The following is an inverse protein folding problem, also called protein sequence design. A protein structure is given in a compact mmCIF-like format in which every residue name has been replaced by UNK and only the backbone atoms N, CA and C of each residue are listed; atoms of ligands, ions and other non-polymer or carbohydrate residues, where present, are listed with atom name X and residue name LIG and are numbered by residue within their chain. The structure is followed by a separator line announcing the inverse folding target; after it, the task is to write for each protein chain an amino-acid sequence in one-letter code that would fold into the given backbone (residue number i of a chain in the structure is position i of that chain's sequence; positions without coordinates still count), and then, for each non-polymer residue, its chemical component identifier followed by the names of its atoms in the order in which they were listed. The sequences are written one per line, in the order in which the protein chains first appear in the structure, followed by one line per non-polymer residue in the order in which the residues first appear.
data_IF_837270221933
#
_entry.id   IF_837270221933
#
_cell.length_a   1.000
_cell.length_b   1.000
_cell.length_c   1.000
_cell.angle_alpha   90.00
_cell.angle_beta   90.00
_cell.angle_gamma   90.00
#
_symmetry.space_group_name_H-M   'P 1'
#
loop_
_entity.id
_entity.type
_entity.pdbx_description
1 polymer ?
#
# COMPACT_ATOMS: atom_id res chain seq x y z
N UNK A 1 -0.33 -17.09 -33.84
CA UNK A 1 -1.42 -16.25 -34.02
C UNK A 1 -0.62 -15.36 -35.37
N UNK A 2 -1.31 -14.76 -35.99
CA UNK A 2 -0.95 -14.08 -36.95
C UNK A 2 -0.48 -12.82 -37.26
N UNK A 3 1.24 -12.00 -37.37
CA UNK A 3 1.95 -11.07 -37.18
C UNK A 3 1.20 -9.97 -37.45
N UNK A 4 -0.15 -10.14 -38.46
CA UNK A 4 -0.50 -8.98 -38.51
C UNK A 4 -1.52 -8.94 -38.16
N UNK A 5 -2.31 -9.70 -37.25
CA UNK A 5 -3.48 -9.48 -36.31
C UNK A 5 -2.63 -9.25 -34.91
N UNK A 6 -1.89 -9.62 -34.46
CA UNK A 6 -1.56 -9.00 -33.39
C UNK A 6 -1.08 -7.43 -33.26
N UNK A 7 -0.51 -6.92 -34.31
CA UNK A 7 0.11 -5.93 -34.29
C UNK A 7 -1.15 -4.55 -34.75
N UNK A 8 -2.44 -4.94 -35.14
CA UNK A 8 -3.51 -4.50 -35.38
C UNK A 8 -4.30 -4.62 -33.72
N UNK A 9 -4.15 -5.53 -32.97
CA UNK A 9 -4.73 -5.07 -31.90
C UNK A 9 -4.29 -4.23 -30.77
N UNK A 10 -2.64 -4.65 -31.22
CA UNK A 10 -1.78 -3.89 -30.65
C UNK A 10 -2.28 -2.31 -30.33
N UNK A 11 -2.71 -2.01 -31.53
CA UNK A 11 -2.97 -0.29 -32.22
C UNK A 11 -4.55 -0.16 -31.19
N UNK A 12 -5.17 -1.11 -31.33
CA UNK A 12 -6.64 -0.61 -30.57
C UNK A 12 -6.84 -0.83 -29.30
N UNK A 13 -5.60 -1.64 -28.56
CA UNK A 13 -5.26 -1.06 -27.10
C UNK A 13 -4.74 -0.06 -26.89
N UNK A 14 -3.82 0.60 -27.97
CA UNK A 14 -2.97 1.70 -27.35
C UNK A 14 -4.04 2.75 -27.83
N UNK A 15 -5.00 2.62 -28.33
CA UNK A 15 -5.73 4.04 -28.72
C UNK A 15 -6.75 4.01 -27.67
N UNK A 16 -7.67 2.34 -26.73
CA UNK A 16 -8.20 2.79 -25.64
C UNK A 16 -7.37 3.21 -24.43
N UNK A 17 -6.31 2.70 -24.24
CA UNK A 17 -5.43 3.99 -23.23
C UNK A 17 -5.20 4.97 -23.42
N UNK A 18 -5.06 5.06 -24.86
CA UNK A 18 -5.03 6.39 -25.17
C UNK A 18 -5.81 7.95 -24.43
N UNK A 19 -7.20 7.36 -24.98
CA UNK A 19 -8.23 7.96 -24.94
C UNK A 19 -8.73 7.91 -23.37
N UNK A 20 -8.31 6.98 -22.93
CA UNK A 20 -8.89 6.98 -21.65
C UNK A 20 -8.22 7.58 -20.58
N UNK A 21 -6.49 8.03 -20.76
CA UNK A 21 -5.90 8.75 -20.23
C UNK A 21 -6.07 10.22 -20.88
N UNK A 22 -6.18 10.37 -21.57
CA UNK A 22 -6.93 11.53 -22.45
C UNK A 22 -8.09 12.59 -21.01
N UNK A 23 -9.24 11.24 -21.14
CA UNK A 23 -10.06 11.78 -20.37
C UNK A 23 -10.04 11.59 -18.95
N UNK A 24 -9.00 10.86 -18.09
CA UNK A 24 -9.02 11.05 -16.94
C UNK A 24 -8.13 11.72 -16.47
N UNK A 25 -6.98 12.25 -16.90
CA UNK A 25 -5.54 13.02 -16.43
C UNK A 25 -5.57 14.43 -17.37
N UNK A 26 -6.62 14.75 -18.36
CA UNK A 26 -6.84 15.96 -18.69
C UNK A 26 -5.42 17.05 -19.12
N UNK A 27 -4.62 15.80 -19.47
CA UNK A 27 -3.35 16.39 -20.55
C UNK A 27 -3.74 17.06 -21.52
N UNK A 28 -4.77 18.28 -21.54
CA UNK A 28 -5.20 18.95 -22.75
C UNK A 28 -3.42 19.78 -23.30
N UNK A 29 -3.33 20.11 -24.33
CA UNK A 29 -2.80 20.60 -24.78
C UNK A 29 -1.26 20.32 -25.88
N UNK A 30 -0.93 19.01 -25.26
CA UNK A 30 0.42 18.75 -26.75
C UNK A 30 0.40 17.34 -27.69
N UNK A 31 -0.01 17.49 -28.68
CA UNK A 31 -0.68 16.55 -29.66
C UNK A 31 0.84 15.46 -29.64
N UNK A 32 2.30 16.28 -29.35
CA UNK A 32 2.97 15.27 -29.66
C UNK A 32 3.44 14.32 -28.47
N UNK A 33 2.92 14.42 -27.26
CA UNK A 33 2.82 13.60 -26.09
C UNK A 33 1.66 12.63 -26.47
N UNK A 34 0.44 12.83 -26.96
CA UNK A 34 -0.30 11.84 -27.41
C UNK A 34 1.13 10.96 -28.82
N UNK A 35 0.94 11.41 -29.36
CA UNK A 35 1.65 10.51 -30.58
C UNK A 35 2.44 9.53 -30.08
N UNK A 36 3.69 10.32 -28.81
CA UNK A 36 5.08 9.68 -27.97
C UNK A 36 4.31 8.37 -27.42
N UNK A 37 3.24 8.49 -26.84
CA UNK A 37 2.33 7.83 -25.71
C UNK A 37 2.14 6.54 -26.49
N UNK A 38 1.39 6.92 -27.94
CA UNK A 38 0.74 5.83 -28.69
C UNK A 38 1.68 4.90 -29.21
N UNK A 39 2.80 5.51 -29.44
CA UNK A 39 3.75 4.53 -30.39
C UNK A 39 4.59 3.51 -29.04
N UNK A 40 4.50 4.34 -27.46
CA UNK A 40 5.27 3.74 -26.48
C UNK A 40 4.26 2.31 -26.38
N UNK A 41 3.01 3.01 -25.95
CA UNK A 41 2.34 1.46 -25.47
C UNK A 41 1.66 1.14 -26.69
N UNK A 42 1.98 1.09 -28.18
CA UNK A 42 2.23 0.34 -29.32
C UNK A 42 2.56 -0.49 -29.39
N UNK A 43 4.11 -0.73 -28.91
CA UNK A 43 5.43 -1.31 -28.78
C UNK A 43 5.47 -2.13 -27.60
N UNK A 44 4.63 -1.10 -26.55
CA UNK A 44 4.23 -2.14 -25.20
C UNK A 44 3.33 -3.40 -25.39
N UNK A 45 2.76 -2.90 -25.77
CA UNK A 45 1.34 -4.35 -25.99
C UNK A 45 1.46 -5.26 -27.18
N UNK A 46 2.25 -4.70 -28.12
CA UNK A 46 2.73 -5.61 -29.20
C UNK A 46 3.77 -6.99 -28.60
N UNK A 47 4.72 -6.26 -27.32
CA UNK A 47 5.14 -7.13 -27.07
C UNK A 47 4.42 -8.08 -25.65
N UNK A 48 3.40 -7.56 -25.19
CA UNK A 48 2.63 -8.08 -23.90
C UNK A 48 2.00 -8.97 -24.79
N UNK A 49 1.44 -8.81 -25.94
CA UNK A 49 0.88 -10.19 -26.99
C UNK A 49 1.74 -11.31 -27.60
N UNK A 50 2.43 -10.81 -28.40
CA UNK A 50 3.67 -11.93 -28.63
C UNK A 50 3.88 -12.78 -27.39
N UNK A 51 3.85 -12.26 -25.86
CA UNK A 51 3.88 -13.39 -25.54
C UNK A 51 3.00 -13.53 -24.46
N UNK A 52 2.00 -14.13 -25.01
CA UNK A 52 0.65 -14.43 -24.27
C UNK A 52 0.30 -16.22 -24.62
N UNK A 53 -0.04 -16.90 -23.76
CA UNK A 53 -0.95 -18.20 -23.82
C UNK A 53 -2.32 -18.07 -22.79
N UNK A 54 -2.80 -19.05 -23.53
CA UNK A 54 -4.35 -19.21 -22.87
C UNK A 54 -4.47 -19.17 -21.49
N UNK A 55 -3.49 -19.39 -20.72
CA UNK A 55 -3.17 -19.92 -19.09
C UNK A 55 -3.35 -18.58 -18.59
N UNK A 56 -1.97 -17.74 -19.28
CA UNK A 56 -1.36 -16.84 -18.20
C UNK A 56 -2.95 -15.59 -18.70
N UNK A 57 -3.25 -15.20 -19.76
CA UNK A 57 -4.27 -14.27 -20.49
C UNK A 57 -5.48 -14.91 -19.56
N UNK A 58 -6.06 -15.85 -19.34
CA UNK A 58 -7.23 -16.51 -18.65
C UNK A 58 -6.93 -15.40 -17.14
N UNK A 59 -5.84 -16.04 -16.34
CA UNK A 59 -5.37 -15.61 -14.72
C UNK A 59 -5.68 -13.85 -14.98
N UNK A 60 -4.83 -13.50 -16.35
CA UNK A 60 -4.44 -11.86 -15.95
C UNK A 60 -5.56 -11.04 -16.02
N UNK A 61 -6.59 -11.54 -17.25
CA UNK A 61 -7.97 -10.99 -17.54
C UNK A 61 -9.14 -10.44 -16.34
N UNK A 62 -9.12 -11.89 -15.42
CA UNK A 62 -9.72 -12.18 -14.68
C UNK A 62 -9.62 -11.70 -13.31
N UNK A 63 -8.08 -10.97 -13.21
CA UNK A 63 -8.23 -10.11 -12.04
C UNK A 63 -8.33 -9.10 -12.73
N UNK A 64 -7.73 -8.32 -13.95
CA UNK A 64 -7.92 -7.05 -14.35
C UNK A 64 -9.48 -6.67 -14.05
N UNK A 65 -10.84 -7.97 -14.73
CA UNK A 65 -11.80 -7.30 -14.98
C UNK A 65 -12.38 -7.10 -13.61
N UNK A 66 -12.12 -8.01 -12.71
CA UNK A 66 -12.43 -7.41 -11.02
C UNK A 66 -12.00 -6.34 -10.29
N UNK A 67 -10.54 -5.80 -10.60
CA UNK A 67 -9.79 -4.20 -10.52
C UNK A 67 -10.56 -3.51 -11.09
N UNK A 68 -10.98 -3.48 -12.30
CA UNK A 68 -11.39 -2.27 -13.00
C UNK A 68 -12.68 -1.94 -12.35
N UNK A 69 -14.01 -3.10 -12.25
CA UNK A 69 -15.35 -2.97 -11.47
C UNK A 69 -15.37 -2.53 -10.38
N UNK A 70 -13.61 -2.64 -9.32
CA UNK A 70 -13.73 -2.24 -8.39
C UNK A 70 -13.13 -0.24 -8.16
N UNK A 71 -12.21 -0.12 -9.06
CA UNK A 71 -12.00 1.13 -9.75
C UNK A 71 -13.09 2.05 -10.05
N UNK A 72 -14.43 1.42 -10.85
CA UNK A 72 -15.48 2.56 -10.98
C UNK A 72 -16.49 2.53 -10.14
N UNK A 73 -16.24 1.58 -8.80
CA UNK A 73 -17.33 1.57 -7.68
C UNK A 73 -16.68 2.68 -7.02
N UNK A 74 -15.39 2.44 -6.67
CA UNK A 74 -14.74 3.51 -5.65
C UNK A 74 -14.95 4.97 -6.14
N UNK A 75 -14.93 5.28 -7.55
CA UNK A 75 -14.46 6.63 -8.40
C UNK A 75 -15.96 6.97 -8.12
N UNK A 76 -17.42 6.32 -8.08
CA UNK A 76 -18.19 7.02 -7.81
C UNK A 76 -18.82 7.13 -6.32
N UNK A 77 -18.58 6.56 -5.72
CA UNK A 77 -18.43 6.48 -4.55
C UNK A 77 -17.24 7.93 -4.21
N UNK A 78 -16.12 7.78 -4.38
CA UNK A 78 -15.05 9.13 -4.19
C UNK A 78 -16.00 10.37 -5.05
N UNK A 79 -16.57 10.61 -5.71
CA UNK A 79 -17.76 11.39 -6.16
C UNK A 79 -19.05 12.56 -5.27
N UNK A 80 -19.18 11.72 -4.96
CA UNK A 80 -20.65 12.21 -4.03
C UNK A 80 -20.81 11.56 -2.68
N UNK A 81 -19.96 10.05 -2.59
CA UNK A 81 -20.20 9.16 -1.72
C UNK A 81 -21.51 8.19 -1.91
N UNK A 82 -21.58 8.29 -3.11
CA UNK A 82 -22.96 7.24 -3.55
C UNK A 82 -22.50 6.64 -4.78
N UNK A 83 -24.02 5.45 -5.36
CA UNK A 83 -23.59 4.70 -5.96
C UNK A 83 -23.64 5.38 -7.48
N UNK A 84 -24.47 6.56 -7.30
CA UNK A 84 -25.41 6.98 -8.55
C UNK A 84 -24.94 6.84 -9.49
N UNK A 85 -23.88 7.58 -9.94
CA UNK A 85 -22.52 7.72 -10.48
C UNK A 85 -21.60 6.50 -11.29
N UNK A 86 -22.00 5.11 -10.97
CA UNK A 86 -21.52 4.23 -11.20
C UNK A 86 -21.52 3.71 -13.09
N UNK A 87 -22.85 4.03 -13.57
CA UNK A 87 -23.13 4.14 -14.98
C UNK A 87 -23.19 5.82 -15.22
N UNK A 88 -22.17 6.26 -15.56
CA UNK A 88 -22.00 7.23 -16.60
C UNK A 88 -21.48 7.17 -17.77
N UNK A 89 -21.81 7.90 -18.57
CA UNK A 89 -21.13 8.07 -20.13
C UNK A 89 -20.02 7.72 -20.43
N UNK A 90 -18.93 7.62 -19.42
CA UNK A 90 -17.17 8.01 -19.39
C UNK A 90 -17.35 6.34 -18.93
N UNK A 91 -17.94 5.67 -17.88
CA UNK A 91 -18.00 4.54 -17.57
C UNK A 91 -17.22 3.36 -18.37
N UNK A 92 -17.91 3.06 -19.32
CA UNK A 92 -17.32 1.91 -20.66
C UNK A 92 -15.72 2.58 -20.68
N UNK A 93 -15.72 3.62 -21.08
CA UNK A 93 -14.04 3.90 -21.25
C UNK A 93 -13.31 3.53 -20.38
N UNK A 94 -13.63 3.75 -19.16
CA UNK A 94 -13.07 3.64 -17.82
C UNK A 94 -12.95 2.43 -17.58
N UNK A 95 -13.71 1.63 -17.70
CA UNK A 95 -13.76 0.39 -17.49
C UNK A 95 -12.56 -0.85 -18.42
N UNK A 96 -12.64 0.07 -19.73
CA UNK A 96 -11.90 -1.00 -20.79
C UNK A 96 -10.47 0.21 -20.32
N UNK A 97 -10.03 1.18 -19.97
CA UNK A 97 -9.37 1.48 -19.86
C UNK A 97 -8.55 1.14 -18.53
N UNK A 98 -9.12 1.22 -17.74
CA UNK A 98 -8.34 0.46 -16.56
C UNK A 98 -7.96 -1.34 -16.66
N UNK A 99 -9.02 -2.12 -17.38
CA UNK A 99 -8.80 -3.40 -18.03
C UNK A 99 -7.66 -3.66 -18.55
N UNK A 100 -7.78 -2.69 -19.61
CA UNK A 100 -5.90 -2.86 -20.31
C UNK A 100 -5.12 -2.35 -19.66
N UNK A 101 -5.05 -1.58 -18.76
CA UNK A 101 -3.39 -0.85 -18.40
C UNK A 101 -3.40 -1.99 -17.09
N UNK A 102 -4.35 -2.93 -16.54
CA UNK A 102 -3.82 -3.69 -15.28
C UNK A 102 -3.73 -5.32 -15.96
N UNK A 103 -4.48 -5.52 -17.50
CA UNK A 103 -3.42 -6.60 -17.58
C UNK A 103 -2.59 -6.67 -18.34
N UNK A 104 -2.47 -5.49 -18.99
CA UNK A 104 -0.87 -5.42 -19.82
C UNK A 104 0.20 -5.48 -18.84
N UNK A 105 0.14 -4.79 -17.48
CA UNK A 105 1.05 -4.69 -16.52
C UNK A 105 1.54 -5.73 -16.08
N UNK A 106 0.19 -6.41 -15.61
CA UNK A 106 0.47 -7.69 -15.13
C UNK A 106 1.21 -8.90 -15.65
N UNK A 107 0.66 -8.81 -17.36
CA UNK A 107 1.13 -9.70 -17.72
C UNK A 107 2.52 -9.72 -18.60
N UNK A 108 2.82 -8.09 -18.42
CA UNK A 108 4.11 -8.00 -18.74
C UNK A 108 4.91 -8.46 -17.35
N UNK A 109 4.67 -8.46 -15.91
CA UNK A 109 5.28 -8.86 -15.17
C UNK A 109 5.64 -10.57 -15.18
N UNK A 110 4.93 -11.06 -15.68
CA UNK A 110 4.55 -12.66 -15.66
C UNK A 110 5.54 -13.21 -17.14
N UNK A 111 5.95 -12.31 -17.62
CA UNK A 111 6.37 -12.56 -18.88
C UNK A 111 8.06 -12.25 -18.76
N UNK A 112 8.31 -11.34 -18.17
CA UNK A 112 9.50 -11.28 -17.47
C UNK A 112 10.65 -12.27 -16.38
N UNK A 113 9.59 -12.31 -15.71
CA UNK A 113 9.46 -13.63 -14.84
C UNK A 113 10.17 -14.95 -15.41
N UNK A 114 9.38 -15.13 -16.91
CA UNK A 114 10.02 -16.34 -17.70
C UNK A 114 11.17 -16.55 -18.18
N UNK A 115 11.23 -15.61 -19.08
CA UNK A 115 12.39 -14.97 -19.74
C UNK A 115 13.72 -14.96 -19.33
N UNK A 116 13.67 -13.89 -18.13
CA UNK A 116 14.78 -13.71 -17.38
C UNK A 116 15.72 -15.22 -16.68
N UNK A 117 14.93 -15.88 -15.73
CA UNK A 117 15.28 -16.76 -15.45
C UNK A 117 16.28 -17.65 -16.31
N UNK A 118 16.35 -17.99 -17.82
CA UNK A 118 17.68 -18.07 -18.32
C UNK A 118 18.78 -17.47 -18.40
N UNK A 119 18.51 -15.52 -18.45
CA UNK A 119 19.78 -14.81 -17.63
C UNK A 119 20.32 -14.47 -16.78
N UNK A 120 19.34 -15.07 -15.71
CA UNK A 120 19.96 -15.11 -14.51
C UNK A 120 21.48 -15.14 -14.43
N UNK A 121 21.68 -16.32 -15.38
CA UNK A 121 23.35 -16.83 -15.19
C UNK A 121 24.38 -15.92 -15.73
N UNK A 122 24.23 -14.85 -16.41
CA UNK A 122 25.15 -13.40 -17.11
C UNK A 122 24.82 -12.91 -15.97
N UNK A 123 24.15 -12.43 -15.81
CA UNK A 123 24.44 -10.75 -14.54
C UNK A 123 24.62 -11.18 -13.30
N UNK A 124 24.74 -12.33 -13.12
CA UNK A 124 25.42 -13.04 -11.49
C UNK A 124 26.87 -12.31 -11.40
N UNK A 125 27.88 -12.25 -12.51
CA UNK A 125 29.31 -11.90 -12.59
C UNK A 125 29.34 -10.81 -12.02
N UNK A 126 28.69 -9.79 -11.55
CA UNK A 126 28.80 -8.27 -10.95
C UNK A 126 28.70 -8.40 -9.43
N UNK A 127 29.94 -7.79 -8.53
CA UNK A 127 30.09 -8.30 -7.39
C UNK A 127 29.27 -6.95 -6.81
N UNK A 128 28.61 -5.79 -7.52
CA UNK A 128 27.46 -5.13 -6.68
C UNK A 128 26.47 -6.06 -6.78
N UNK A 129 25.96 -6.01 -7.75
CA UNK A 129 24.56 -6.97 -7.84
C UNK A 129 24.61 -7.98 -6.92
N UNK A 130 25.49 -8.68 -6.39
CA UNK A 130 25.96 -10.57 -5.71
C UNK A 130 25.41 -9.33 -4.34
N UNK A 131 25.74 -8.07 -4.14
CA UNK A 131 26.04 -7.39 -2.75
C UNK A 131 24.59 -7.11 -2.86
N UNK A 132 24.38 -6.07 -3.38
CA UNK A 132 22.88 -5.52 -3.47
C UNK A 132 21.78 -6.53 -2.87
N UNK A 133 21.62 -7.24 -3.95
CA UNK A 133 20.37 -8.77 -3.99
C UNK A 133 20.64 -9.89 -3.29
N UNK A 134 21.81 -10.58 -2.90
CA UNK A 134 22.11 -12.23 -3.38
C UNK A 134 22.95 -12.04 -1.89
N UNK A 135 23.96 -11.11 -1.48
CA UNK A 135 24.00 -11.52 -0.18
C UNK A 135 23.17 -11.40 1.20
N UNK A 136 24.11 -12.38 2.48
CA UNK A 136 23.32 -11.90 4.05
C UNK A 136 23.17 -10.45 4.02
N UNK A 137 24.13 -9.45 3.48
CA UNK A 137 23.62 -8.37 3.73
C UNK A 137 23.06 -7.35 3.04
N UNK A 138 22.38 -8.24 1.84
CA UNK A 138 21.44 -7.30 1.45
C UNK A 138 20.50 -6.05 1.72
N UNK A 139 19.76 -6.82 2.83
CA UNK A 139 18.63 -6.27 3.75
C UNK A 139 19.35 -5.15 4.36
N UNK A 140 20.45 -4.87 4.88
CA UNK A 140 21.45 -3.59 5.90
C UNK A 140 21.65 -3.15 4.48
N UNK A 141 22.31 -2.86 3.49
CA UNK A 141 23.03 -2.11 2.70
C UNK A 141 21.80 -1.64 1.94
N UNK A 142 20.65 -2.39 0.85
CA UNK A 142 19.04 -1.10 0.94
C UNK A 142 18.36 -0.68 1.54
N UNK A 143 18.40 -1.04 3.25
CA UNK A 143 18.24 0.11 4.19
C UNK A 143 18.77 1.46 4.29
N UNK A 144 20.20 1.51 3.97
CA UNK A 144 21.05 2.43 3.96
C UNK A 144 21.01 3.28 2.80
N UNK A 145 20.76 2.39 1.61
CA UNK A 145 20.48 3.23 0.38
C UNK A 145 19.32 3.97 0.06
N UNK A 146 18.10 3.33 0.89
CA UNK A 146 16.95 3.69 0.87
C UNK A 146 16.93 4.88 1.83
N UNK A 147 17.69 5.17 2.90
CA UNK A 147 17.46 6.28 3.86
C UNK A 147 18.29 7.38 3.39
N UNK A 148 19.80 6.81 2.65
CA UNK A 148 20.72 7.85 2.30
C UNK A 148 19.97 8.80 1.13
N UNK A 149 18.79 7.86 0.26
CA UNK A 149 18.65 8.63 -1.03
C UNK A 149 17.19 9.00 -0.22
N UNK A 150 17.08 9.56 0.92
CA UNK A 150 15.80 10.20 1.41
C UNK A 150 16.47 11.37 2.27
N UNK A 151 17.83 10.98 2.58
CA UNK A 151 18.70 12.02 3.75
C UNK A 151 18.22 13.89 2.55
N UNK A 152 18.14 14.18 1.68
CA UNK A 152 18.27 15.44 1.27
C UNK A 152 16.90 15.85 1.39
N UNK A 153 15.52 15.10 1.44
CA UNK A 153 14.26 15.64 1.58
C UNK A 153 14.55 15.64 3.19
N UNK A 154 14.84 15.06 4.17
CA UNK A 154 14.86 15.00 5.75
C UNK A 154 15.50 16.04 5.83
N UNK A 155 16.79 16.70 5.08
CA UNK A 155 17.74 17.85 5.52
C UNK A 155 16.98 19.18 4.86
N UNK A 156 16.04 18.93 4.00
CA UNK A 156 15.46 20.47 2.98
C UNK A 156 14.31 20.59 4.18
N UNK A 157 13.55 19.76 4.98
CA UNK A 157 11.93 19.80 5.04
C UNK A 157 12.56 19.65 7.29
N UNK A 158 13.59 19.91 7.63
CA UNK A 158 13.88 19.75 9.12
C UNK A 158 13.17 20.42 9.88
N UNK A 159 12.44 20.04 11.01
CA UNK A 159 12.38 18.75 11.58
C UNK A 159 11.37 17.50 11.03
N UNK A 160 10.45 18.02 10.29
CA UNK A 160 9.67 17.17 9.36
C UNK A 160 8.36 17.96 9.00
N UNK A 161 8.02 17.38 7.77
CA UNK A 161 6.87 17.89 7.38
C UNK A 161 5.51 17.80 8.33
N UNK A 162 4.91 18.89 9.13
CA UNK A 162 3.63 18.50 9.88
C UNK A 162 2.30 19.38 9.06
N UNK A 163 1.40 18.14 8.80
CA UNK A 163 0.04 18.99 8.66
C UNK A 163 -1.00 18.67 9.81
N UNK A 164 -2.06 19.43 9.31
CA UNK A 164 -3.14 19.30 10.36
C UNK A 164 -3.17 18.18 11.39
N UNK A 165 -3.27 16.98 10.73
CA UNK A 165 -3.46 15.86 11.24
C UNK A 165 -2.38 15.36 12.14
N UNK A 166 -0.86 15.91 11.53
CA UNK A 166 -0.32 15.67 12.69
C UNK A 166 -0.28 16.50 13.83
N UNK A 167 -0.46 17.95 13.97
CA UNK A 167 -0.55 18.87 14.75
C UNK A 167 -1.26 18.28 15.51
N UNK A 168 -2.94 17.83 15.65
CA UNK A 168 -3.98 17.33 16.74
C UNK A 168 -3.29 16.41 16.80
N UNK A 169 -2.55 14.95 16.87
CA UNK A 169 -1.85 14.68 17.03
C UNK A 169 -0.76 14.97 18.26
N UNK A 170 0.08 15.88 17.99
CA UNK A 170 1.03 16.02 18.51
C UNK A 170 0.31 16.88 19.71
N UNK A 171 -0.89 17.78 19.92
CA UNK A 171 -1.40 18.48 20.53
C UNK A 171 -2.27 17.33 21.66
N UNK A 172 -2.30 15.85 21.15
CA UNK A 172 -2.93 15.19 21.75
C UNK A 172 -2.23 14.65 23.02
N UNK A 173 -0.60 14.53 22.74
CA UNK A 173 0.76 14.04 23.22
C UNK A 173 0.76 15.19 23.74
N UNK A 174 0.62 16.34 23.72
CA UNK A 174 1.01 17.84 24.76
C UNK A 174 -0.18 18.04 25.72
N UNK A 175 -1.49 17.14 25.51
CA UNK A 175 -2.90 17.44 26.66
C UNK A 175 -3.34 18.68 26.17
N UNK A 176 -3.21 19.30 24.80
CA UNK A 176 -3.72 20.44 24.71
C UNK A 176 -4.71 20.10 23.84
N UNK A 177 -5.13 18.79 22.91
CA UNK A 177 -6.27 18.51 22.55
C UNK A 177 -6.62 16.73 23.22
N UNK A 178 -8.02 16.96 22.82
CA UNK A 178 -8.53 15.70 23.62
C UNK A 178 -7.62 14.28 22.62
N UNK A 179 -7.31 13.65 23.75
CA UNK A 179 -6.99 11.68 23.08
C UNK A 179 -8.77 11.22 22.50
N UNK A 180 -8.60 11.39 20.68
CA UNK A 180 -9.83 10.25 20.61
C UNK A 180 -9.40 9.35 19.52
N UNK A 181 -10.05 8.28 19.04
CA UNK A 181 -9.28 7.39 18.39
C UNK A 181 -10.11 7.83 16.74
N UNK A 182 -9.87 9.14 16.37
CA UNK A 182 -10.24 9.77 14.89
C UNK A 182 -8.73 9.30 14.47
N UNK A 183 -7.88 9.96 15.38
CA UNK A 183 -6.05 9.24 14.66
C UNK A 183 -6.26 8.14 15.54
N UNK A 184 -5.49 7.22 14.82
CA UNK A 184 -5.05 5.57 15.79
C UNK A 184 -4.14 5.73 16.70
N UNK A 185 -4.77 5.56 18.25
CA UNK A 185 -4.06 5.66 18.68
C UNK A 185 -2.42 5.27 19.67
N UNK A 186 -2.30 3.69 19.08
CA UNK A 186 -1.30 3.76 18.95
C UNK A 186 0.04 4.23 18.26
N UNK A 187 -0.45 4.81 16.78
CA UNK A 187 0.20 5.62 15.92
C UNK A 187 0.42 7.06 17.15
N UNK A 188 -0.50 7.72 17.48
CA UNK A 188 -0.55 8.90 18.61
C UNK A 188 0.83 8.54 19.62
N UNK A 189 0.51 7.36 20.29
CA UNK A 189 1.58 6.81 20.81
C UNK A 189 3.17 6.96 21.10
N UNK A 190 3.11 6.09 19.43
CA UNK A 190 4.68 6.27 18.88
C UNK A 190 5.39 7.58 18.99
N UNK A 191 4.46 8.36 18.35
CA UNK A 191 4.69 9.99 18.49
C UNK A 191 5.00 10.47 19.92
N UNK A 192 4.54 9.83 20.82
CA UNK A 192 4.61 10.11 22.53
C UNK A 192 5.39 10.19 22.97
N UNK A 193 6.39 9.13 22.78
CA UNK A 193 7.91 8.56 23.38
C UNK A 193 8.63 9.91 22.47
N UNK A 194 8.58 10.32 21.05
CA UNK A 194 9.68 10.75 20.80
C UNK A 194 9.06 12.60 21.08
N UNK A 195 8.54 12.90 21.18
CA UNK A 195 7.96 14.31 21.59
C UNK A 195 8.31 14.53 23.22
N UNK A 196 7.84 13.75 23.76
CA UNK A 196 7.93 13.72 24.74
C UNK A 196 9.36 13.70 25.42
N UNK A 197 10.41 12.73 24.93
CA UNK A 197 11.63 12.81 24.74
C UNK A 197 12.53 14.38 24.27
N UNK A 198 11.75 14.86 22.96
CA UNK A 198 12.61 16.04 22.59
C UNK A 198 12.47 17.41 23.47
N UNK A 199 10.55 17.34 24.12
CA UNK A 199 10.18 18.48 25.03
C UNK A 199 10.90 17.85 26.69
N UNK A 200 11.37 17.31 27.21
CA UNK A 200 11.37 16.71 28.39
C UNK A 200 12.88 16.78 28.62
N UNK A 201 13.40 15.83 27.85
CA UNK A 201 15.10 15.26 28.06
C UNK A 201 15.89 16.38 27.49
N UNK A 202 15.31 17.13 25.71
CA UNK A 202 16.15 17.78 25.20
C UNK A 202 15.77 19.35 25.50
N UNK A 203 14.53 19.27 25.66
CA UNK A 203 13.85 20.68 25.81
C UNK A 203 13.20 22.10 24.85
N UNK A 204 13.43 20.52 23.34
CA UNK A 204 12.82 21.05 22.34
C UNK A 204 11.78 20.25 21.41
N UNK A 205 10.88 20.45 21.70
CA UNK A 205 9.87 19.89 20.62
C UNK A 205 10.13 19.46 18.96
N UNK A 206 10.69 20.19 18.00
CA UNK A 206 11.21 20.30 16.64
C UNK A 206 11.80 18.63 16.89
N UNK A 207 13.41 19.01 18.34
CA UNK A 207 14.32 17.37 18.35
C UNK A 207 13.11 16.22 18.01
N UNK A 208 12.14 16.16 18.96
CA UNK A 208 10.75 15.25 19.45
C UNK A 208 10.52 15.19 17.67
N UNK A 209 10.33 16.14 16.78
CA UNK A 209 9.63 15.49 15.67
C UNK A 209 10.69 15.03 14.92
N UNK A 210 12.13 15.21 14.19
CA UNK A 210 12.82 14.89 13.66
C UNK A 210 13.27 13.54 14.08
N UNK A 211 13.46 12.97 15.70
CA UNK A 211 13.93 11.98 15.87
C UNK A 211 12.49 10.92 15.28
N UNK A 212 11.08 11.20 15.65
CA UNK A 212 10.25 10.56 14.98
C UNK A 212 10.15 10.48 13.71
N UNK A 213 10.86 11.25 12.81
CA UNK A 213 10.57 11.23 11.28
C UNK A 213 12.12 10.18 10.86
N UNK A 214 12.95 10.29 11.28
CA UNK A 214 13.82 9.70 11.77
C UNK A 214 13.52 7.82 11.46
N UNK A 215 13.20 7.79 12.71
CA UNK A 215 12.87 6.58 12.70
C UNK A 215 11.57 6.32 11.76
N UNK A 216 10.24 6.75 11.48
CA UNK A 216 9.45 6.50 10.36
C UNK A 216 10.97 6.03 8.93
N UNK A 217 11.80 6.75 8.69
CA UNK A 217 12.52 6.92 7.28
C UNK A 217 12.85 5.13 7.38
N UNK A 218 13.72 5.10 8.63
CA UNK A 218 14.34 3.59 9.00
C UNK A 218 13.41 2.16 9.18
N UNK A 219 12.21 3.18 9.56
CA UNK A 219 10.89 1.81 9.49
C UNK A 219 10.40 1.56 8.73
N UNK A 220 10.12 2.58 7.34
CA UNK A 220 9.81 2.06 6.11
C UNK A 220 10.91 1.52 4.94
N UNK A 221 12.48 2.00 5.28
CA UNK A 221 13.40 0.96 4.83
C UNK A 221 13.33 0.20 5.13
N UNK A 222 12.85 -0.56 5.90
CA UNK A 222 13.13 -2.07 6.90
C UNK A 222 12.29 -2.42 6.24
N UNK A 223 10.99 -2.43 6.11
CA UNK A 223 9.74 -2.92 5.41
C UNK A 223 9.74 -2.54 3.70
N UNK A 224 10.67 -1.91 3.39
CA UNK A 224 10.90 -2.24 1.78
C UNK A 224 12.15 -2.55 1.65
N UNK A 225 12.82 -2.83 2.24
CA UNK A 225 14.11 -4.12 2.46
C UNK A 225 13.70 -5.64 2.35
N UNK A 226 12.41 -5.99 3.34
CA UNK A 226 11.88 -7.11 3.50
C UNK A 226 11.39 -7.52 2.01
N UNK A 227 10.72 -6.34 1.96
CA UNK A 227 9.81 -6.91 0.31
C UNK A 227 10.98 -7.20 -0.75
N UNK A 228 11.93 -6.61 -0.99
CA UNK A 228 13.20 -6.79 -1.72
C UNK A 228 13.73 -8.48 -1.57
N UNK A 229 13.96 -8.39 -0.21
CA UNK A 229 14.64 -9.60 0.46
C UNK A 229 13.74 -10.83 -0.09
N UNK A 230 12.63 -10.61 0.22
CA UNK A 230 11.62 -11.71 0.02
C UNK A 230 11.25 -12.03 -1.77
N UNK A 231 11.36 -10.52 -2.50
CA UNK A 231 11.27 -11.08 -3.91
C UNK A 231 12.88 -11.80 -4.29
N UNK A 232 13.68 -11.28 -3.84
CA UNK A 232 15.10 -12.73 -4.27
C UNK A 232 14.13 -13.75 -3.70
N UNK A 233 13.94 -14.35 -2.47
CA UNK A 233 14.14 -15.77 -1.89
C UNK A 233 12.70 -16.38 -2.78
N UNK A 234 11.97 -15.49 -3.73
CA UNK A 234 11.12 -15.98 -4.75
C UNK A 234 11.63 -16.31 -6.24
N UNK A 235 12.81 -15.62 -6.51
CA UNK A 235 13.92 -15.72 -7.39
C UNK A 235 12.91 -15.09 -8.60
N UNK A 236 12.11 -13.70 -7.56
CA UNK A 236 12.16 -12.52 -8.67
C UNK A 236 13.30 -12.14 -9.93
N UNK A 237 13.07 -12.02 -11.03
CA UNK A 237 13.68 -11.49 -11.47
C UNK A 237 14.65 -9.89 -11.75
N UNK A 238 15.68 -10.06 -11.45
CA UNK A 238 16.85 -8.94 -10.98
C UNK A 238 16.13 -7.60 -11.33
N UNK A 239 16.04 -7.48 -12.75
CA UNK A 239 15.53 -6.23 -13.56
C UNK A 239 14.23 -5.74 -12.38
N UNK A 240 12.89 -6.48 -11.93
CA UNK A 240 12.15 -5.86 -11.42
C UNK A 240 12.50 -5.38 -9.95
N UNK A 241 13.93 -6.50 -9.34
CA UNK A 241 14.13 -5.86 -7.98
C UNK A 241 14.74 -4.86 -7.97
N UNK A 242 15.50 -4.25 -9.05
CA UNK A 242 16.20 -3.01 -8.92
C UNK A 242 15.13 -2.05 -9.92
N UNK A 243 14.41 -2.34 -10.50
CA UNK A 243 13.35 -0.97 -10.70
C UNK A 243 12.67 -0.57 -9.36
N UNK A 244 12.43 -1.90 -8.46
CA UNK A 244 11.51 -2.02 -7.55
C UNK A 244 12.78 -1.08 -6.11
N UNK A 245 14.04 -0.99 -6.50
CA UNK A 245 14.55 -0.11 -5.14
C UNK A 245 15.02 0.47 -6.07
N UNK A 246 14.93 1.77 -6.78
CA UNK A 246 15.26 2.22 -7.04
C UNK A 246 13.86 3.45 -7.22
N UNK A 247 12.33 2.71 -7.41
CA UNK A 247 11.30 3.54 -7.13
C UNK A 247 11.37 3.59 -5.74
N UNK A 248 12.11 2.82 -4.48
CA UNK A 248 11.65 3.01 -3.25
C UNK A 248 13.09 4.32 -2.95
N UNK A 249 13.78 4.13 -3.82
CA UNK A 249 14.94 5.44 -3.41
C UNK A 249 13.93 6.92 -4.16
N UNK A 250 14.23 6.88 -5.02
CA UNK A 250 13.59 8.15 -5.88
C UNK A 250 12.99 8.56 -6.51
N UNK A 251 11.77 7.67 -6.46
CA UNK A 251 9.97 7.94 -6.78
C UNK A 251 10.04 9.75 -5.58
N UNK A 252 10.13 10.42 -6.12
CA UNK A 252 9.47 11.72 -5.22
C UNK A 252 8.78 12.02 -4.06
N UNK A 253 7.49 10.86 -4.59
CA UNK A 253 6.42 10.75 -3.50
C UNK A 253 6.58 9.94 -2.23
N UNK A 254 7.51 8.54 -2.80
CA UNK A 254 7.91 7.67 -1.49
C UNK A 254 9.16 8.84 -0.39
N UNK A 255 9.85 9.97 -0.86
CA UNK A 255 10.89 10.18 -0.03
C UNK A 255 9.88 11.29 0.36
N UNK A 256 9.38 12.18 -0.23
CA UNK A 256 8.49 13.06 0.56
C UNK A 256 7.56 12.38 1.72
N UNK A 257 6.49 11.02 1.11
CA UNK A 257 5.96 10.84 2.49
C UNK A 257 7.10 10.24 3.68
N UNK A 258 7.74 9.72 3.26
CA UNK A 258 9.34 9.38 4.32
C UNK A 258 9.42 10.43 5.60
N UNK A 259 8.93 11.82 4.84
CA UNK A 259 9.30 12.91 5.87
C UNK A 259 8.10 13.87 6.07
N UNK A 260 6.85 13.31 5.96
CA UNK A 260 5.53 13.78 6.05
C UNK A 260 5.45 12.54 7.58
N UNK A 261 4.75 13.65 8.92
CA UNK A 261 4.04 13.07 10.11
C UNK A 261 2.83 12.44 9.72
N UNK A 262 2.59 11.19 8.77
CA UNK A 262 1.37 10.90 8.71
C UNK A 262 1.35 9.42 9.10
N UNK A 263 0.17 8.93 9.61
CA UNK A 263 -0.27 7.16 10.03
C UNK A 263 -0.26 6.61 8.60
N UNK A 264 -0.87 7.49 7.70
CA UNK A 264 -0.69 6.38 6.69
C UNK A 264 0.39 5.76 6.12
N UNK A 265 1.61 6.43 5.87
CA UNK A 265 2.70 6.10 5.75
C UNK A 265 3.44 4.68 6.22
N UNK A 266 3.35 4.73 7.70
CA UNK A 266 3.89 3.55 8.48
C UNK A 266 2.69 2.24 7.98
N UNK A 267 1.69 2.62 7.98
CA UNK A 267 0.55 1.46 7.17
C UNK A 267 0.54 0.97 5.84
N UNK A 268 1.25 1.90 4.83
CA UNK A 268 1.42 1.44 3.93
C UNK A 268 1.98 0.66 3.50
N UNK A 269 3.31 1.02 4.40
CA UNK A 269 4.88 0.11 5.02
C UNK A 269 4.54 -1.70 4.96
N UNK A 270 3.46 -1.47 6.02
CA UNK A 270 3.39 -2.99 6.65
C UNK A 270 2.19 -4.09 6.08
N UNK A 271 1.79 -3.40 5.26
CA UNK A 271 0.50 -3.94 4.19
C UNK A 271 1.08 -4.95 3.38
N UNK A 272 2.82 -4.67 2.22
CA UNK A 272 2.84 -5.11 1.81
C UNK A 272 4.03 -6.31 2.71
N UNK A 273 4.65 -6.12 3.82
CA UNK A 273 5.30 -7.06 4.64
C UNK A 273 3.90 -7.93 5.03
N UNK A 274 2.79 -7.90 5.35
CA UNK A 274 1.47 -8.65 5.48
C UNK A 274 1.22 -9.19 4.44
N UNK A 275 1.13 -9.07 3.68
CA UNK A 275 1.06 -9.49 2.20
C UNK A 275 2.03 -10.90 1.42
N UNK A 276 3.30 -10.69 2.26
CA UNK A 276 4.19 -11.64 2.19
C UNK A 276 4.07 -12.88 3.22
N UNK A 277 3.35 -12.60 4.58
CA UNK A 277 3.06 -13.94 5.29
C UNK A 277 2.42 -13.92 5.19
N UNK A 278 0.89 -13.65 4.29
CA UNK A 278 -0.18 -13.98 3.35
C UNK A 278 0.23 -14.87 2.52
N UNK A 279 1.14 -14.96 1.88
CA UNK A 279 1.68 -15.80 0.88
C UNK A 279 2.56 -16.75 1.25
N UNK A 280 3.52 -16.78 2.08
CA UNK A 280 4.11 -18.11 2.92
C UNK A 280 3.11 -18.81 3.64
N UNK A 281 1.95 -18.61 4.65
CA UNK A 281 0.92 -19.10 4.84
C UNK A 281 0.19 -19.95 4.10
N UNK A 282 -0.14 -19.48 2.72
CA UNK A 282 -0.82 -20.04 1.46
C UNK A 282 -0.22 -21.10 1.00
N UNK A 283 1.42 -20.81 0.52
CA UNK A 283 2.44 -21.58 0.00
C UNK A 283 3.50 -22.26 0.44
N UNK A 284 3.53 -22.08 1.66
CA UNK A 284 4.58 -22.93 2.75
C UNK A 284 3.81 -23.18 4.05
N UNK A 285 2.37 -23.69 3.59
CA UNK A 285 1.92 -23.59 5.11
C UNK A 285 1.85 -24.71 5.99
N UNK A 286 2.51 -25.99 5.56
CA UNK A 286 3.02 -27.08 6.71
C UNK A 286 4.12 -26.03 7.62
N UNK A 287 5.55 -25.88 6.72
CA UNK A 287 6.22 -24.89 7.28
C UNK A 287 6.12 -24.14 8.06
N UNK A 288 5.10 -23.16 8.10
CA UNK A 288 4.93 -22.09 8.61
C UNK A 288 4.42 -22.18 10.14
N UNK A 289 3.47 -23.26 9.69
CA UNK A 289 2.88 -23.85 11.21
C UNK A 289 3.60 -25.09 11.87
N UNK A 290 4.63 -25.40 11.92
CA UNK A 290 6.09 -26.13 12.56
C UNK A 290 6.73 -24.44 13.10
N UNK A 291 7.05 -23.99 12.40
CA UNK A 291 7.52 -22.66 12.65
C UNK A 291 6.90 -21.54 13.74
N UNK A 292 7.28 -21.80 15.11
CA UNK A 292 6.18 -20.83 15.93
C UNK A 292 6.85 -19.51 15.59
N UNK A 293 8.28 -18.99 15.54
CA UNK A 293 8.59 -18.08 14.40
C UNK A 293 7.78 -16.76 13.88
N UNK A 294 7.30 -17.34 12.86
CA UNK A 294 6.53 -17.38 11.95
C UNK A 294 4.91 -17.26 12.26
N UNK A 295 4.46 -17.79 13.00
CA UNK A 295 3.33 -17.86 14.10
C UNK A 295 3.04 -16.54 14.43
N UNK A 296 4.39 -16.08 15.46
CA UNK A 296 4.22 -14.92 16.19
C UNK A 296 4.62 -13.88 15.12
N UNK A 297 5.34 -13.97 14.20
CA UNK A 297 5.71 -12.70 13.58
C UNK A 297 4.48 -12.29 12.34
N UNK A 298 3.58 -13.48 12.31
CA UNK A 298 2.45 -13.29 11.44
C UNK A 298 1.36 -12.20 12.02
N UNK A 299 1.07 -12.51 13.84
CA UNK A 299 0.17 -11.97 14.84
C UNK A 299 0.51 -10.59 14.98
N UNK A 300 1.49 -10.40 15.51
CA UNK A 300 2.60 -8.95 15.02
C UNK A 300 2.21 -8.43 13.84
N UNK A 301 2.57 -8.41 12.88
CA UNK A 301 2.21 -7.93 11.52
C UNK A 301 1.21 -7.71 11.73
N UNK A 302 0.13 -8.59 11.42
CA UNK A 302 -1.75 -8.39 11.54
C UNK A 302 -1.94 -7.55 12.63
N UNK A 303 -1.41 -7.50 13.99
CA UNK A 303 -1.59 -6.45 15.12
C UNK A 303 -1.45 -4.88 14.17
N UNK A 304 -0.11 -4.81 13.80
CA UNK A 304 0.33 -3.47 13.27
C UNK A 304 -0.33 -3.00 12.22
N UNK A 305 -0.78 -3.68 11.42
CA UNK A 305 -1.97 -3.48 10.24
C UNK A 305 -3.17 -3.02 10.65
N UNK A 306 -3.39 -3.48 12.13
CA UNK A 306 -5.11 -2.98 12.28
C UNK A 306 -5.11 -2.07 13.71
N UNK A 307 -3.59 -1.43 13.86
CA UNK A 307 -3.57 -0.68 15.13
C UNK A 307 -2.71 0.56 14.35
N UNK A 308 -2.09 0.88 13.17
CA UNK A 308 -1.73 1.49 12.57
C UNK A 308 -2.35 2.51 12.04
N UNK A 309 -4.02 2.02 11.31
CA UNK A 309 -4.51 2.86 10.94
C UNK A 309 -6.19 2.17 11.25
N UNK A 310 -7.18 2.35 11.74
CA UNK A 310 -8.37 2.10 11.78
C UNK A 310 -8.66 0.70 10.50
N UNK A 311 -8.75 1.61 9.60
CA UNK A 311 -9.32 1.03 7.78
C UNK A 311 -8.41 -0.44 7.93
N UNK A 312 -6.88 -0.94 9.13
CA UNK A 312 -6.28 -2.19 8.70
C UNK A 312 -7.06 -3.01 9.77
N UNK A 313 -8.23 -2.75 10.64
CA UNK A 313 -9.40 -3.86 10.65
C UNK A 313 -9.64 -4.24 9.41
N UNK A 314 -10.46 -3.43 8.17
CA UNK A 314 -11.05 -4.06 7.18
C UNK A 314 -9.77 -4.91 6.26
N UNK A 315 -8.75 -4.57 6.38
CA UNK A 315 -7.89 -4.94 5.57
C UNK A 315 -7.72 -6.71 6.36
N UNK A 316 -7.31 -6.22 7.65
CA UNK A 316 -7.49 -8.04 8.36
C UNK A 316 -8.77 -8.91 7.85
N UNK A 317 -10.03 -8.58 8.20
CA UNK A 317 -10.99 -8.99 8.18
C UNK A 317 -11.90 -9.38 6.86
N UNK A 318 -11.40 -8.81 5.71
CA UNK A 318 -11.65 -8.98 4.43
C UNK A 318 -10.70 -10.37 4.24
N UNK A 319 -9.70 -10.09 4.15
CA UNK A 319 -8.47 -11.16 3.74
C UNK A 319 -9.13 -12.89 4.86
N UNK A 320 -9.33 -12.44 5.66
CA UNK A 320 -9.64 -13.84 6.88
C UNK A 320 -10.61 -14.64 6.19
N UNK A 321 -11.58 -14.45 5.61
CA UNK A 321 -12.43 -15.54 5.00
C UNK A 321 -11.94 -16.39 3.69
N UNK A 322 -10.76 -15.86 3.15
CA UNK A 322 -10.37 -15.99 2.18
C UNK A 322 -9.27 -17.14 2.11
N UNK A 323 -8.51 -16.82 3.01
CA UNK A 323 -7.31 -17.70 3.67
C UNK A 323 -8.30 -19.35 4.93
N UNK A 324 -9.33 -18.83 5.33
CA UNK A 324 -10.27 -20.34 5.52
C UNK A 324 -10.89 -20.70 4.26
N UNK A 325 -11.21 -20.37 3.30
CA UNK A 325 -11.66 -20.68 2.37
C UNK A 325 -10.15 -21.90 1.50
N UNK A 326 -9.32 -21.28 1.55
CA UNK A 326 -7.94 -21.55 0.65
C UNK A 326 -7.40 -22.75 1.37
N UNK A 327 -7.28 -22.53 2.68
CA UNK A 327 -6.95 -23.23 3.60
C UNK A 327 -7.76 -24.37 4.83
N UNK A 328 -8.77 -25.08 3.90
CA UNK A 328 -9.68 -25.44 4.42
C UNK A 328 -9.24 -26.98 5.19
N UNK A 329 -8.06 -27.53 4.49
CA UNK A 329 -7.34 -28.90 5.20
C UNK A 329 -6.37 -28.24 6.66
N UNK A 330 -6.11 -27.15 6.50
CA UNK A 330 -5.58 -26.88 8.08
C UNK A 330 -6.77 -25.62 8.83
N UNK A 331 -8.12 -25.65 9.21
CA UNK A 331 -8.93 -25.14 9.69
C UNK A 331 -8.71 -24.79 11.25
N UNK A 332 -8.63 -25.81 11.81
CA UNK A 332 -8.27 -25.82 12.96
C UNK A 332 -7.13 -24.95 13.29
N UNK A 333 -6.38 -24.89 12.72
CA UNK A 333 -5.02 -24.18 13.03
C UNK A 333 -4.72 -22.55 12.83
N UNK A 334 -5.96 -22.62 11.32
CA UNK A 334 -6.26 -21.06 10.73
C UNK A 334 -7.17 -20.00 11.92
N UNK A 335 -7.72 -21.06 12.23
CA UNK A 335 -8.93 -20.52 13.21
C UNK A 335 -7.96 -19.73 14.54
N UNK A 336 -7.82 -20.80 14.72
CA UNK A 336 -6.72 -20.41 16.38
C UNK A 336 -5.75 -19.01 15.89
N UNK A 337 -5.01 -18.92 15.05
CA UNK A 337 -4.47 -17.73 14.79
C UNK A 337 -5.13 -16.72 14.80
N UNK A 338 -6.61 -17.24 13.93
CA UNK A 338 -7.71 -15.98 13.64
C UNK A 338 -7.83 -15.19 15.39
N UNK A 339 -8.96 -16.25 15.70
CA UNK A 339 -9.11 -16.18 17.05
C UNK A 339 -7.87 -15.25 17.98
N UNK A 340 -6.91 -15.86 17.71
CA UNK A 340 -5.90 -14.88 18.79
C UNK A 340 -5.19 -13.43 18.30
N UNK A 341 -5.40 -13.23 16.82
CA UNK A 341 -5.14 -12.20 16.49
C UNK A 341 -6.73 -11.39 16.69
N UNK A 342 -7.75 -11.19 16.72
CA UNK A 342 -8.99 -10.39 16.89
C UNK A 342 -8.89 -10.55 18.63
N UNK A 343 -8.66 -11.11 19.85
CA UNK A 343 -8.88 -11.33 20.70
C UNK A 343 -7.79 -10.67 21.46
N UNK A 344 -6.31 -10.70 21.11
CA UNK A 344 -4.95 -9.85 21.20
C UNK A 344 -5.45 -8.04 20.67
N UNK A 345 -6.02 -7.96 19.75
CA UNK A 345 -6.53 -6.65 19.03
C UNK A 345 -7.55 -6.64 20.29
N UNK A 346 -8.81 -7.31 20.79
CA UNK A 346 -9.45 -6.79 20.92
C UNK A 346 -9.36 -6.26 22.50
N UNK A 347 -8.49 -7.30 23.55
CA UNK A 347 -7.42 -6.79 24.53
C UNK A 347 -6.95 -5.55 24.97
N UNK A 348 -5.69 -5.20 23.72
CA UNK A 348 -5.29 -4.26 23.45
C UNK A 348 -5.99 -2.95 23.31
N UNK A 349 -6.92 -3.13 22.60
CA UNK A 349 -7.25 -1.36 22.52
C UNK A 349 -8.56 -1.55 23.48
N UNK A 350 -8.85 -2.65 24.50
CA UNK A 350 -9.89 -2.45 25.90
C UNK A 350 -8.87 -1.59 26.69
N UNK A 351 -7.57 -2.17 26.56
CA UNK A 351 -6.53 -1.79 28.03
C UNK A 351 -6.18 -0.48 27.72
N UNK A 352 -6.11 0.01 26.27
CA UNK A 352 -5.73 1.38 26.12
C UNK A 352 -6.81 2.42 26.17
N UNK A 353 -8.03 1.60 25.94
CA UNK A 353 -9.20 3.17 26.06
C UNK A 353 -9.44 2.79 27.75
N UNK A 354 -9.15 1.68 28.44
CA UNK A 354 -9.62 2.27 29.88
C UNK A 354 -8.57 3.11 30.67
N UNK A 355 -6.88 2.66 30.26
CA UNK A 355 -6.11 3.28 30.75
C UNK A 355 -5.72 4.87 30.30
N UNK A 356 -6.66 5.08 29.27
CA UNK A 356 -5.93 6.85 28.69
C UNK A 356 -7.59 7.26 28.63
N UNK A 357 -8.88 6.55 29.02
CA UNK A 357 -9.93 7.47 29.37
C UNK A 357 -10.68 8.01 27.82
N UNK A 358 -10.43 6.95 26.89
CA UNK A 358 -10.74 7.49 25.87
C UNK A 358 -12.25 7.43 25.30
N UNK A 359 -12.71 8.75 25.30
CA UNK A 359 -14.19 7.82 25.66
C UNK A 359 -14.93 7.73 23.66
N UNK A 360 -15.56 6.48 23.59
CA UNK A 360 -15.89 6.45 22.24
C UNK A 360 -16.35 7.31 21.80
N UNK A 361 -16.72 7.65 20.70
CA UNK A 361 -17.43 8.56 20.06
C UNK A 361 -18.73 7.33 19.15
N UNK A 362 -19.81 7.67 19.95
CA UNK A 362 -20.57 7.34 19.49
C UNK A 362 -21.04 7.73 17.69
N UNK A 363 -21.35 6.59 17.19
CA UNK A 363 -21.52 7.24 15.97
C UNK A 363 -22.35 8.28 15.82
N UNK A 364 -21.85 9.11 14.86
CA UNK A 364 -22.75 10.51 14.67
C UNK A 364 -24.23 9.96 14.02
N UNK A 365 -25.15 9.93 15.14
CA UNK A 365 -26.71 10.39 15.21
C UNK A 365 -26.91 11.18 15.40
N UNK A 366 -26.45 11.95 16.61
CA UNK A 366 -26.57 12.98 17.30
C UNK A 366 -26.65 14.39 17.11
N UNK A 367 -25.61 14.56 15.81
CA UNK A 367 -25.75 15.85 14.95
C UNK A 367 -26.77 16.01 14.27
N UNK A 368 -27.32 15.11 13.54
CA UNK A 368 -28.58 15.55 12.53
C UNK A 368 -30.12 15.75 13.90
N UNK A 369 -29.76 15.10 14.76
CA UNK A 369 -31.35 15.54 15.89
C UNK A 369 -31.28 17.03 16.68
N UNK A 370 -29.91 17.63 16.31
CA UNK A 370 -30.01 19.21 17.46
C UNK A 370 -30.20 19.85 15.97
N UNK A 371 -30.16 19.84 14.49
CA UNK A 371 -30.59 20.22 13.65
C UNK A 371 -32.23 20.59 13.28
N UNK A 372 -32.96 19.08 13.57
CA UNK A 372 -33.83 18.88 13.38
C UNK A 372 -34.68 19.35 14.47
N UNK A 373 -34.62 19.48 15.87
CA UNK A 373 -35.28 20.26 17.01
C UNK A 373 -34.95 21.66 16.64
N UNK A 374 -33.92 22.20 15.96
CA UNK A 374 -33.71 23.85 15.98
C UNK A 374 -34.83 24.45 14.88
N UNK A 375 -34.91 23.46 14.00
CA UNK A 375 -36.15 23.45 12.54
C UNK A 375 -37.41 23.32 13.36
N UNK A 376 -37.57 22.74 14.18
CA UNK A 376 -39.07 22.60 15.49
C UNK A 376 -39.70 23.93 15.83
N UNK A 377 -38.84 24.90 16.46
CA UNK A 377 -39.19 26.09 17.02
C UNK A 377 -39.07 27.05 16.49
N UNK A 378 -38.59 27.66 15.37
CA UNK A 378 -38.52 28.56 14.56
C UNK A 378 -40.25 29.19 14.10
N UNK A 379 -40.95 27.79 14.00
CA UNK A 379 -42.56 28.01 13.80
C UNK A 379 -43.32 28.17 14.17
N UNK A 380 -43.45 28.45 15.60
CA UNK A 380 -44.15 29.03 16.42
C UNK A 380 -43.66 30.04 17.19
N UNK A 381 -43.80 31.62 16.72
CA UNK A 381 -43.73 32.64 16.84
C UNK A 381 -44.69 33.38 16.37
#
# INVERSE_FOLDING_TARGET
MNKKINSFLAGILSFILMFFIWHKFLSSGNTIIFIMFFLISFLFFKRVIENEYKRKFIVTITIAIIFSVIEIICGSINTDYTLRHVLNKWSILDFFGYLVLIWSTISFIYSVNIKENNKRKECRNHKIYQLIFDSKDSFYINIILIVLSWMPYFLTYYPGILTADSCVQIGQVLGVEKLTNHHPIVHTGIISIFINFGKNIVGNINIGVSLYIIFQMIAMAVMFSEVLKYMNKKNVPYMVREICLLYYMFYPINALFSVIMWKDILFSGIVPVYIIFNIELLYNTEEFFENKKSIIKYISVSLLVMFLRNNGLYVVLLTLPLILISLRKYLKKVVIIIIAIIVLYLTIKSAIFNVFNVKKRLCRRTAFDTVTTNRKGEKKS
#
